data_IF_196124017772
#
_entry.id   IF_196124017772
#
_cell.length_a   1.000
_cell.length_b   1.000
_cell.length_c   1.000
_cell.angle_alpha   90.00
_cell.angle_beta   90.00
_cell.angle_gamma   90.00
#
_symmetry.space_group_name_H-M   'P 1'
#
loop_
_entity.id
_entity.type
_entity.pdbx_description
1 polymer ?
#
# COMPACT_ATOMS: atom_id res chain seq x y z
N UNK A 1 -15.76 16.34 -1.81
CA UNK A 1 -15.39 15.03 -1.33
C UNK A 1 -13.56 15.12 -1.55
N UNK A 2 -13.18 13.83 -0.60
CA UNK A 2 -11.90 13.99 -0.31
C UNK A 2 -11.32 12.53 -1.27
N UNK A 3 -10.50 12.29 -1.92
CA UNK A 3 -10.07 11.38 -2.52
C UNK A 3 -8.23 10.57 -1.89
N UNK A 4 -7.97 8.99 -2.17
CA UNK A 4 -7.00 8.91 -1.51
C UNK A 4 -6.32 7.57 -2.66
N UNK A 5 -5.19 7.86 -3.03
CA UNK A 5 -4.48 6.82 -3.87
C UNK A 5 -4.07 5.45 -3.20
N UNK A 6 -4.82 4.08 -2.97
CA UNK A 6 -4.42 2.84 -2.79
C UNK A 6 -3.59 2.33 -3.22
N UNK A 7 -2.81 1.14 -2.70
CA UNK A 7 -2.07 0.50 -3.08
C UNK A 7 -2.05 -1.28 -2.76
N UNK A 8 -3.14 -1.51 -1.92
CA UNK A 8 -3.11 -2.62 -1.00
C UNK A 8 -4.54 -2.20 -0.35
N UNK A 9 -5.61 -2.98 0.21
CA UNK A 9 -6.56 -3.90 0.48
C UNK A 9 -6.26 -5.26 1.28
N UNK A 10 -6.22 -4.95 2.31
CA UNK A 10 -5.49 -6.39 3.36
C UNK A 10 -6.87 -6.81 4.41
N UNK A 11 -8.07 -7.60 3.92
CA UNK A 11 -8.84 -8.28 4.83
C UNK A 11 -8.68 -8.79 5.96
N UNK A 12 -9.39 -9.28 6.09
CA UNK A 12 -8.95 -10.23 7.66
C UNK A 12 -7.76 -10.07 8.42
N UNK A 13 -7.26 -8.92 8.22
CA UNK A 13 -6.01 -8.33 9.01
C UNK A 13 -5.94 -8.89 10.79
N UNK A 14 -5.38 -9.49 11.57
CA UNK A 14 -5.15 -9.74 12.76
C UNK A 14 -3.99 -9.34 13.28
N UNK A 15 -2.89 -9.46 12.80
CA UNK A 15 -2.04 -8.43 13.29
C UNK A 15 -1.73 -7.01 13.52
N UNK A 16 -2.84 -6.38 12.61
CA UNK A 16 -2.30 -4.51 12.47
C UNK A 16 -3.22 -4.06 13.44
N UNK A 17 -3.76 -4.29 14.47
CA UNK A 17 -4.49 -4.19 15.40
C UNK A 17 -5.08 -5.07 16.11
N UNK A 18 -5.84 -5.06 17.34
CA UNK A 18 -6.99 -5.75 18.02
C UNK A 18 -7.93 -6.17 17.45
N UNK A 19 -8.23 -7.29 17.30
CA UNK A 19 -9.96 -7.68 16.53
C UNK A 19 -9.59 -7.71 15.13
N UNK A 20 -10.45 -8.24 14.29
CA UNK A 20 -10.57 -8.73 12.81
C UNK A 20 -10.59 -7.55 12.10
N UNK A 21 -9.77 -6.59 11.37
CA UNK A 21 -9.65 -5.31 10.60
C UNK A 21 -9.58 -5.81 9.14
N UNK A 22 -10.02 -4.53 8.28
CA UNK A 22 -9.61 -4.19 6.93
C UNK A 22 -8.40 -3.34 7.32
N UNK A 23 -7.42 -3.74 6.86
CA UNK A 23 -5.89 -2.87 6.60
C UNK A 23 -6.40 -1.81 5.50
N UNK A 24 -6.32 -0.55 5.02
CA UNK A 24 -6.11 -0.54 3.82
C UNK A 24 -5.06 0.75 3.84
N UNK A 25 -3.94 0.16 2.64
CA UNK A 25 -2.76 0.86 2.52
C UNK A 25 -2.39 1.88 1.36
N UNK A 26 -2.33 3.24 1.67
CA UNK A 26 -2.38 4.47 1.06
C UNK A 26 -0.96 4.81 0.17
N UNK A 27 -1.13 5.48 -0.70
CA UNK A 27 0.36 5.93 -1.06
C UNK A 27 0.25 7.17 -0.77
N UNK A 28 1.37 7.51 -0.71
CA UNK A 28 2.44 8.39 0.11
C UNK A 28 2.92 8.21 1.15
N UNK A 29 4.20 8.17 1.54
CA UNK A 29 5.03 7.99 2.80
C UNK A 29 6.12 8.94 2.48
N UNK A 30 6.18 10.26 3.53
CA UNK A 30 7.57 11.60 3.31
C UNK A 30 8.57 10.85 4.27
N UNK A 31 8.86 9.54 4.62
CA UNK A 31 9.94 8.79 5.37
C UNK A 31 10.75 8.03 4.28
N UNK A 32 12.29 7.80 4.82
CA UNK A 32 13.16 7.03 3.63
C UNK A 32 13.60 6.16 4.87
N UNK A 33 12.90 4.99 5.43
CA UNK A 33 13.25 3.76 6.17
C UNK A 33 13.97 3.08 5.43
N UNK A 34 15.83 2.86 5.98
CA UNK A 34 16.29 1.71 5.33
C UNK A 34 15.61 0.28 5.48
N UNK A 35 14.51 -0.06 6.87
CA UNK A 35 14.02 -1.21 6.70
C UNK A 35 12.61 -0.92 6.14
N UNK A 36 12.22 -0.19 5.32
CA UNK A 36 10.95 0.69 4.54
C UNK A 36 9.85 -1.10 4.26
N UNK A 37 9.48 -2.09 5.09
CA UNK A 37 8.48 -3.22 4.28
C UNK A 37 7.05 -3.11 3.29
N UNK A 38 7.37 -1.54 3.04
CA UNK A 38 6.02 -1.12 2.40
C UNK A 38 6.70 -0.09 1.18
N UNK A 39 7.85 -0.57 0.56
CA UNK A 39 8.40 0.41 -0.83
C UNK A 39 7.36 1.40 -1.58
N UNK A 40 6.77 0.01 -2.11
CA UNK A 40 5.67 0.78 -2.85
C UNK A 40 4.81 2.20 -2.56
N UNK A 41 4.59 1.97 -1.00
CA UNK A 41 3.95 3.07 -0.35
C UNK A 41 4.68 4.44 -0.38
N UNK A 42 5.79 4.61 -0.61
CA UNK A 42 7.02 5.92 -0.50
C UNK A 42 6.03 6.86 -1.81
N UNK A 43 5.92 6.62 -2.76
CA UNK A 43 5.54 7.61 -3.90
C UNK A 43 3.93 7.48 -3.82
N UNK A 44 3.52 9.06 -3.96
CA UNK A 44 2.30 9.31 -4.19
C UNK A 44 1.98 8.88 -5.48
N UNK A 45 2.50 8.66 -6.53
CA UNK A 45 1.95 8.27 -7.84
C UNK A 45 1.63 7.50 -8.07
N UNK A 46 0.48 7.18 -8.95
CA UNK A 46 0.25 4.94 -9.38
C UNK A 46 1.96 4.67 -10.21
N UNK A 47 1.75 3.29 -9.70
CA UNK A 47 3.13 2.75 -10.19
C UNK A 47 3.14 1.12 -10.27
N UNK A 48 3.80 0.85 -11.41
CA UNK A 48 3.67 -0.31 -12.11
C UNK A 48 4.76 -1.34 -10.50
N UNK A 49 4.00 -2.45 -10.28
CA UNK A 49 5.20 -3.26 -9.69
C UNK A 49 5.01 -4.38 -10.43
N UNK A 50 6.41 -5.18 -10.87
CA UNK A 50 6.80 -6.06 -10.99
C UNK A 50 6.74 -7.21 -10.59
N UNK A 51 6.91 -8.37 -10.46
CA UNK A 51 7.17 -9.19 -9.42
C UNK A 51 7.99 -10.55 -10.88
N UNK A 52 8.43 -11.37 -10.63
CA UNK A 52 9.18 -12.57 -11.67
C UNK A 52 7.69 -13.09 -12.60
N UNK A 53 6.66 -12.75 -11.95
CA UNK A 53 5.95 -14.00 -12.59
C UNK A 53 4.36 -13.17 -13.17
N UNK A 54 4.46 -11.60 -12.64
CA UNK A 54 3.39 -10.74 -13.04
C UNK A 54 4.03 -8.95 -12.25
N UNK A 55 2.78 -8.06 -13.94
CA UNK A 55 2.98 -6.68 -13.39
C UNK A 55 1.52 -6.61 -13.05
N UNK A 56 1.40 -5.22 -12.05
CA UNK A 56 0.42 -5.24 -11.84
C UNK A 56 0.41 -3.37 -11.16
N UNK A 57 -0.53 -2.53 -11.75
CA UNK A 57 -0.34 -1.10 -11.49
C UNK A 57 -0.81 -1.29 -10.21
N UNK A 58 -0.08 -0.57 -9.48
CA UNK A 58 -0.42 -0.06 -7.96
C UNK A 58 -0.64 1.30 -7.27
N UNK A 59 -1.75 1.74 -6.66
CA UNK A 59 -1.99 3.01 -6.32
C UNK A 59 -3.05 3.24 -7.70
N UNK A 60 -4.39 2.98 -7.03
CA UNK A 60 -5.45 3.54 -7.87
C UNK A 60 -6.27 4.48 -7.13
N UNK A 61 -7.39 5.33 -7.95
CA UNK A 61 -8.09 6.55 -7.16
C UNK A 61 -9.16 5.86 -6.95
#
# INVERSE_FOLDING_TARGET
MKTGIIFDIKEFAIHDGPGLRTTVFLKGCPLDCSWCHNPEGKSIHPQIMRTDTSERLVGRE
#
